data_IF_392415475839
#
_entry.id   IF_392415475839
#
_cell.length_a   1.000
_cell.length_b   1.000
_cell.length_c   1.000
_cell.angle_alpha   90.00
_cell.angle_beta   90.00
_cell.angle_gamma   90.00
#
_symmetry.space_group_name_H-M   'P 1'
#
loop_
_entity.id
_entity.type
_entity.pdbx_description
1 polymer ?
#
# COMPACT_ATOMS: atom_id res chain seq x y z
N UNK A 1 -8.77 28.24 -38.82
CA UNK A 1 -8.59 27.13 -38.03
C UNK A 1 -7.17 26.86 -37.48
N UNK A 2 -6.13 26.95 -38.33
CA UNK A 2 -4.54 27.17 -37.36
C UNK A 2 -4.50 27.88 -36.17
N UNK A 3 -5.03 28.87 -35.85
CA UNK A 3 -4.61 29.50 -34.46
C UNK A 3 -5.57 28.52 -32.87
N UNK A 4 -6.48 28.00 -33.13
CA UNK A 4 -6.75 27.22 -32.19
C UNK A 4 -6.60 25.70 -32.03
N UNK A 5 -5.67 25.45 -33.03
CA UNK A 5 -4.70 24.12 -32.42
C UNK A 5 -3.38 24.60 -31.95
N UNK A 6 -2.94 25.87 -31.77
CA UNK A 6 -2.05 26.27 -31.09
C UNK A 6 -2.00 26.49 -29.95
N UNK A 7 -3.52 27.37 -29.25
CA UNK A 7 -4.27 27.19 -27.93
C UNK A 7 -4.41 25.76 -27.52
N UNK A 8 -5.01 24.78 -27.98
CA UNK A 8 -4.60 23.96 -27.86
C UNK A 8 -4.21 22.42 -27.14
N UNK A 9 -3.02 22.66 -28.14
CA UNK A 9 -1.57 22.26 -27.75
C UNK A 9 -1.01 22.77 -26.12
N UNK A 10 -0.91 24.45 -26.25
CA UNK A 10 -0.81 24.62 -25.17
C UNK A 10 -1.15 24.45 -23.61
N UNK A 11 -2.78 24.05 -23.83
CA UNK A 11 -3.13 23.66 -22.73
C UNK A 11 -2.89 22.30 -22.89
N UNK A 12 -2.48 21.21 -23.09
CA UNK A 12 -2.05 19.88 -23.19
C UNK A 12 -0.55 20.08 -22.44
N UNK A 13 0.26 20.97 -22.17
CA UNK A 13 1.39 20.76 -21.86
C UNK A 13 1.62 21.67 -20.29
N UNK A 14 0.44 21.62 -19.77
CA UNK A 14 0.34 22.18 -18.17
C UNK A 14 0.68 20.50 -17.36
N UNK A 15 1.81 20.05 -17.97
CA UNK A 15 1.71 18.83 -17.38
C UNK A 15 2.48 18.69 -15.82
N UNK A 16 2.32 18.22 -15.21
CA UNK A 16 2.02 17.36 -13.70
C UNK A 16 3.41 17.90 -13.27
N UNK A 17 3.57 19.02 -12.71
CA UNK A 17 4.76 19.28 -12.51
C UNK A 17 4.93 18.80 -10.92
N UNK A 18 6.35 18.19 -10.02
CA UNK A 18 6.11 17.37 -9.23
C UNK A 18 5.93 18.25 -7.59
N UNK A 19 5.49 17.65 -6.40
CA UNK A 19 5.63 18.79 -5.36
C UNK A 19 6.80 18.97 -4.78
N UNK A 20 6.85 20.47 -4.68
CA UNK A 20 8.30 21.03 -4.32
C UNK A 20 8.22 20.75 -2.96
N UNK A 21 9.23 20.23 -2.26
CA UNK A 21 9.45 20.37 -0.85
C UNK A 21 10.81 21.06 -0.81
N UNK A 22 9.88 22.09 0.16
CA UNK A 22 11.01 23.17 0.71
C UNK A 22 12.50 21.62 1.44
N UNK A 23 13.57 21.87 1.20
CA UNK A 23 14.21 21.40 2.38
C UNK A 23 16.01 22.15 2.37
N UNK A 24 16.14 23.17 3.03
CA UNK A 24 17.15 23.89 3.31
C UNK A 24 18.54 23.31 3.31
N UNK A 25 19.86 23.69 3.00
CA UNK A 25 20.57 22.70 3.11
C UNK A 25 20.73 21.35 2.51
N UNK A 26 20.29 21.29 1.60
CA UNK A 26 19.78 19.80 1.20
C UNK A 26 21.32 19.18 0.76
N UNK A 27 22.22 19.95 0.18
CA UNK A 27 23.70 19.65 -0.26
C UNK A 27 24.40 18.93 0.63
N UNK A 28 24.16 19.52 2.07
CA UNK A 28 25.21 19.29 3.29
C UNK A 28 25.11 17.71 3.60
N UNK A 29 23.92 16.93 3.10
CA UNK A 29 23.55 15.50 3.38
C UNK A 29 24.60 14.61 2.48
N UNK A 30 24.71 15.18 1.20
CA UNK A 30 25.45 14.31 -0.15
C UNK A 30 26.71 13.46 0.44
N UNK A 31 27.59 14.08 2.08
CA UNK A 31 28.04 13.55 2.41
C UNK A 31 27.92 11.97 3.23
N UNK A 32 26.18 12.00 3.16
CA UNK A 32 26.25 10.41 3.94
C UNK A 32 25.46 9.40 2.86
N UNK A 33 26.34 8.51 2.51
CA UNK A 33 26.30 7.60 1.81
C UNK A 33 25.13 6.60 1.61
N UNK A 34 24.15 6.83 0.58
CA UNK A 34 22.74 6.48 0.51
C UNK A 34 22.81 5.13 -0.24
N UNK A 35 22.67 4.21 -0.85
CA UNK A 35 22.80 3.18 -2.06
C UNK A 35 21.14 2.80 -2.11
N UNK A 36 20.46 3.33 -3.24
CA UNK A 36 19.10 2.70 -3.69
C UNK A 36 18.88 1.65 -4.44
N UNK A 37 18.99 0.48 -3.57
CA UNK A 37 18.81 -1.19 -3.77
C UNK A 37 17.38 -1.33 -4.17
N UNK A 38 16.38 -0.35 -4.39
CA UNK A 38 14.99 -0.43 -4.15
C UNK A 38 14.94 -1.28 -5.78
N UNK A 39 13.74 -2.15 -6.10
CA UNK A 39 13.34 -2.58 -8.01
C UNK A 39 13.07 -1.85 -8.27
N UNK A 40 13.30 -1.42 -9.59
CA UNK A 40 12.85 -0.02 -10.61
C UNK A 40 11.51 -0.07 -10.66
N UNK A 41 11.13 -1.17 -11.07
CA UNK A 41 9.30 -0.78 -10.43
C UNK A 41 8.87 0.18 -9.70
N UNK A 42 9.24 -0.45 -8.38
CA UNK A 42 8.87 0.53 -7.67
C UNK A 42 8.78 2.66 -7.37
N UNK A 43 10.15 2.49 -8.38
CA UNK A 43 10.25 4.31 -8.85
C UNK A 43 9.16 4.44 -10.08
N UNK A 44 8.28 3.53 -10.35
CA UNK A 44 7.18 4.26 -11.30
C UNK A 44 5.92 4.23 -10.52
N UNK A 45 5.37 5.11 -11.49
CA UNK A 45 3.92 5.38 -10.89
C UNK A 45 2.88 3.83 -11.71
N UNK A 46 1.93 3.82 -11.23
CA UNK A 46 1.15 2.38 -11.22
C UNK A 46 -0.18 2.87 -10.85
N UNK A 47 -1.04 2.39 -12.23
CA UNK A 47 -2.52 2.63 -11.36
C UNK A 47 -3.11 1.48 -11.53
N UNK A 48 -3.40 0.68 -10.33
CA UNK A 48 -3.77 -0.63 -11.07
C UNK A 48 -5.19 -1.30 -11.31
N UNK A 49 -6.23 -0.64 -11.15
CA UNK A 49 -7.15 -0.68 -12.53
C UNK A 49 -8.21 0.50 -12.20
N UNK A 50 -8.87 1.15 -13.52
CA UNK A 50 -9.74 2.12 -13.36
C UNK A 50 -11.02 1.54 -13.24
N UNK A 51 -11.98 0.36 -13.07
CA UNK A 51 -12.97 -0.50 -13.29
C UNK A 51 -13.37 -0.80 -11.84
N UNK A 52 -14.56 0.04 -11.57
CA UNK A 52 -15.01 0.72 -10.06
C UNK A 52 -15.40 -0.81 -9.80
N UNK A 53 -15.43 -1.65 -10.58
CA UNK A 53 -15.59 -3.03 -9.90
C UNK A 53 -15.01 -4.00 -9.24
N UNK A 54 -13.57 -3.44 -9.73
CA UNK A 54 -12.31 -4.27 -9.52
C UNK A 54 -11.84 -3.93 -8.01
N UNK A 55 -11.64 -5.23 -7.69
CA UNK A 55 -10.68 -5.15 -5.90
C UNK A 55 -9.23 -4.33 -5.82
N UNK A 56 -8.75 -3.95 -7.46
CA UNK A 56 -8.44 -3.00 -7.06
C UNK A 56 -7.87 -1.59 -7.60
N UNK A 57 -9.26 -1.22 -7.48
CA UNK A 57 -9.76 0.23 -8.13
C UNK A 57 -9.64 1.03 -6.91
N UNK A 58 -8.96 2.70 -7.20
CA UNK A 58 -8.56 3.41 -6.71
C UNK A 58 -7.04 2.99 -5.77
N UNK A 59 -6.70 1.95 -6.12
CA UNK A 59 -5.19 1.45 -5.34
C UNK A 59 -4.12 2.35 -6.60
N UNK A 60 -2.93 3.15 -6.26
CA UNK A 60 -2.15 3.48 -7.01
C UNK A 60 -0.62 3.24 -6.55
N UNK A 61 0.25 2.90 -7.22
CA UNK A 61 1.46 3.24 -6.66
C UNK A 61 2.34 4.60 -7.14
N UNK A 62 2.96 5.31 -6.38
CA UNK A 62 3.58 6.48 -6.95
C UNK A 62 4.85 6.25 -6.74
N UNK A 63 5.54 6.61 -7.90
CA UNK A 63 6.55 6.80 -8.40
C UNK A 63 7.31 8.14 -8.19
N UNK A 64 8.67 8.50 -7.73
CA UNK A 64 9.56 8.88 -7.33
C UNK A 64 9.31 10.27 -7.64
N UNK A 65 8.71 10.42 -9.31
CA UNK A 65 8.65 11.67 -10.57
C UNK A 65 7.43 12.74 -9.32
N UNK A 66 7.11 12.08 -8.61
CA UNK A 66 5.18 12.56 -7.59
C UNK A 66 6.23 13.95 -6.29
N UNK A 67 7.55 14.07 -6.11
CA UNK A 67 8.25 14.67 -5.07
C UNK A 67 9.48 15.56 -5.73
N UNK A 68 9.48 16.45 -5.48
CA UNK A 68 10.86 16.87 -5.59
C UNK A 68 11.74 17.87 -3.86
N UNK A 69 12.51 17.25 -3.80
CA UNK A 69 13.42 15.75 -4.17
C UNK A 69 12.48 14.50 -4.10
N UNK A 70 13.41 13.99 -4.84
CA UNK A 70 12.58 12.40 -4.54
C UNK A 70 12.51 12.13 -3.15
N UNK A 71 11.94 10.45 -2.75
CA UNK A 71 12.03 10.07 -1.02
C UNK A 71 13.20 9.77 -0.94
N UNK A 72 13.92 9.15 -1.41
CA UNK A 72 15.17 8.53 -1.44
C UNK A 72 16.10 9.93 -1.01
N UNK A 73 16.52 10.78 -1.45
CA UNK A 73 17.11 11.84 -1.30
C UNK A 73 16.31 12.84 0.50
N UNK A 74 15.13 12.61 -0.06
CA UNK A 74 14.26 13.33 1.20
C UNK A 74 14.52 12.48 2.98
N UNK A 75 14.70 11.03 2.38
CA UNK A 75 15.55 10.25 3.47
C UNK A 75 16.87 10.21 3.66
N UNK A 76 18.27 10.47 2.81
CA UNK A 76 19.05 10.95 2.77
C UNK A 76 18.82 12.17 3.37
N UNK A 77 18.83 13.13 3.33
CA UNK A 77 18.56 14.61 4.32
C UNK A 77 18.31 14.19 5.51
N UNK A 78 17.32 13.44 5.94
CA UNK A 78 16.64 13.51 7.58
C UNK A 78 18.25 12.56 8.38
N UNK A 79 17.94 11.40 7.90
CA UNK A 79 19.41 10.46 7.78
C UNK A 79 20.59 10.94 8.77
N UNK A 80 20.93 12.37 7.30
CA UNK A 80 22.07 12.65 7.59
C UNK A 80 21.85 14.09 8.97
N UNK A 81 20.83 14.54 9.47
CA UNK A 81 20.48 15.77 10.55
C UNK A 81 20.25 14.32 11.65
N UNK A 82 19.69 13.30 11.77
CA UNK A 82 19.49 12.69 13.12
C UNK A 82 21.41 11.74 12.88
N UNK A 83 21.90 11.43 11.86
CA UNK A 83 23.14 11.01 12.44
C UNK A 83 24.64 11.97 11.76
N UNK A 84 24.47 12.88 12.11
CA UNK A 84 25.23 14.21 11.82
C UNK A 84 26.69 13.89 12.80
N UNK A 85 25.99 13.72 13.98
CA UNK A 85 27.00 14.06 14.83
C UNK A 85 27.87 12.44 15.14
N UNK A 86 27.78 11.43 14.31
CA UNK A 86 28.09 9.92 14.58
C UNK A 86 29.75 10.28 13.74
N UNK A 87 30.85 9.45 13.94
CA UNK A 87 32.46 9.21 13.02
C UNK A 87 32.51 7.65 13.58
N UNK A 88 32.55 6.86 11.87
CA UNK A 88 32.35 7.46 10.73
C UNK A 88 30.57 7.82 10.71
N UNK A 89 30.70 8.78 9.75
CA UNK A 89 28.63 8.68 9.25
C UNK A 89 28.05 7.07 8.63
N UNK A 90 26.90 6.52 9.17
CA UNK A 90 26.36 5.56 9.03
C UNK A 90 26.09 5.19 7.40
N UNK A 91 26.28 4.10 6.80
CA UNK A 91 26.11 3.82 5.85
C UNK A 91 24.36 3.21 5.39
N UNK A 92 23.49 4.01 4.66
CA UNK A 92 22.12 3.49 4.39
C UNK A 92 21.92 2.80 3.24
N UNK A 93 21.62 1.57 3.03
CA UNK A 93 20.92 1.16 2.01
C UNK A 93 19.64 0.58 2.23
N UNK A 94 18.53 1.04 0.89
CA UNK A 94 17.09 1.09 0.88
C UNK A 94 16.82 -0.43 -0.05
N UNK A 95 16.66 -0.91 0.58
CA UNK A 95 15.55 -2.04 -0.44
C UNK A 95 14.35 -1.86 -0.67
N UNK A 96 13.40 -1.55 0.04
CA UNK A 96 12.15 -0.78 -0.44
C UNK A 96 11.81 0.46 0.36
N UNK A 97 11.22 1.49 -0.67
CA UNK A 97 10.38 2.67 -0.27
C UNK A 97 9.42 3.07 -1.62
N UNK A 98 8.45 2.75 -1.04
CA UNK A 98 7.15 2.49 -1.65
C UNK A 98 5.87 3.10 -1.19
N UNK A 99 5.10 4.03 -2.24
CA UNK A 99 4.03 4.86 -1.01
C UNK A 99 2.80 4.31 -2.21
N UNK A 100 1.86 3.70 -1.79
CA UNK A 100 0.61 3.39 -2.55
C UNK A 100 -0.68 4.55 -1.94
N UNK A 101 -0.97 4.86 -2.46
CA UNK A 101 -2.26 5.61 -2.78
C UNK A 101 -3.56 4.71 -2.30
N UNK A 102 -4.52 4.84 -1.30
CA UNK A 102 -5.70 4.27 -1.44
C UNK A 102 -6.87 4.83 -1.12
N UNK A 103 -7.36 4.88 -2.44
CA UNK A 103 -8.42 5.89 -2.41
C UNK A 103 -10.12 5.36 -2.74
N UNK A 104 -10.10 3.77 -2.56
CA UNK A 104 -11.07 2.62 -3.07
C UNK A 104 -12.14 3.16 -2.11
N UNK A 105 -12.29 3.43 -0.94
CA UNK A 105 -13.32 3.70 0.11
C UNK A 105 -14.30 5.19 -0.98
N UNK A 106 -13.66 6.18 -0.87
CA UNK A 106 -13.88 7.91 -0.87
C UNK A 106 -14.27 7.42 -2.73
N UNK A 107 -13.50 6.63 -3.43
CA UNK A 107 -14.32 6.86 -5.15
C UNK A 107 -15.43 6.31 -5.25
N UNK A 108 -15.48 4.91 -4.91
CA UNK A 108 -16.47 4.09 -4.46
C UNK A 108 -17.73 5.27 -3.60
N UNK A 109 -17.61 5.74 -2.90
CA UNK A 109 -18.75 6.32 -2.24
C UNK A 109 -19.18 8.01 -3.20
N UNK A 110 -18.19 8.21 -3.79
CA UNK A 110 -17.82 9.62 -4.93
C UNK A 110 -18.84 9.40 -6.32
N UNK A 111 -18.29 8.05 -6.72
CA UNK A 111 -19.03 7.37 -7.85
C UNK A 111 -20.60 8.11 -8.14
N UNK A 112 -21.42 8.24 -6.81
CA UNK A 112 -22.62 8.63 -6.85
C UNK A 112 -22.69 10.10 -7.33
N UNK A 113 -21.72 10.98 -7.41
CA UNK A 113 -21.74 12.30 -7.79
C UNK A 113 -21.65 12.70 -8.69
N UNK A 114 -20.38 11.99 -9.44
CA UNK A 114 -19.46 12.85 -10.34
C UNK A 114 -19.77 12.71 -12.25
N UNK A 115 -20.93 12.73 -12.47
CA UNK A 115 -20.95 12.22 -14.40
C UNK A 115 -20.17 13.23 -14.99
N UNK A 116 -19.33 14.39 -14.33
CA UNK A 116 -18.81 15.55 -14.98
C UNK A 116 -17.52 15.72 -14.88
N UNK A 117 -16.42 15.27 -15.05
CA UNK A 117 -14.91 16.13 -14.97
C UNK A 117 -13.86 15.45 -14.23
N UNK A 118 -12.92 14.87 -15.35
CA UNK A 118 -11.81 14.32 -14.99
C UNK A 118 -11.19 13.52 -13.77
N UNK A 119 -11.03 12.32 -13.83
CA UNK A 119 -11.04 10.94 -12.90
C UNK A 119 -10.16 11.03 -11.51
N UNK A 120 -8.97 12.04 -11.75
CA UNK A 120 -7.95 12.50 -10.88
C UNK A 120 -7.88 13.76 -10.40
N UNK A 121 -8.68 14.63 -10.72
CA UNK A 121 -8.38 16.15 -10.60
C UNK A 121 -9.47 16.58 -9.68
N UNK A 122 -10.73 15.99 -10.13
CA UNK A 122 -12.14 16.55 -9.16
C UNK A 122 -12.18 16.00 -7.64
N UNK A 123 -11.88 14.63 -7.34
CA UNK A 123 -12.76 13.76 -6.47
C UNK A 123 -11.26 13.87 -5.51
N UNK A 124 -10.65 14.55 -5.28
CA UNK A 124 -9.94 15.03 -4.00
C UNK A 124 -10.19 16.85 -3.33
N UNK A 125 -10.95 17.36 -4.24
CA UNK A 125 -11.33 18.66 -3.41
C UNK A 125 -12.13 18.70 -2.44
N UNK A 126 -13.02 17.79 -2.92
CA UNK A 126 -14.84 18.28 -1.84
C UNK A 126 -15.36 17.20 -0.85
N UNK A 127 -14.41 15.71 -1.00
CA UNK A 127 -14.78 14.28 -0.28
C UNK A 127 -13.56 14.05 0.45
N UNK A 128 -12.28 14.71 0.78
CA UNK A 128 -11.72 14.23 2.05
C UNK A 128 -12.76 15.51 3.20
N UNK A 129 -14.09 14.78 3.53
CA UNK A 129 -14.50 15.51 4.44
C UNK A 129 -13.91 15.11 5.85
N UNK A 130 -13.01 15.93 6.22
CA UNK A 130 -13.03 15.68 8.06
C UNK A 130 -12.71 14.75 9.31
N UNK A 131 -12.21 13.54 8.14
CA UNK A 131 -12.03 12.12 8.82
C UNK A 131 -10.82 11.93 9.46
N UNK A 132 -9.91 12.55 10.48
CA UNK A 132 -9.08 12.74 11.28
C UNK A 132 -8.71 11.43 11.66
N UNK A 133 -7.76 10.64 10.25
CA UNK A 133 -7.16 9.44 10.87
C UNK A 133 -5.63 9.61 11.59
N UNK A 134 -5.81 9.00 12.36
CA UNK A 134 -4.16 9.25 13.21
C UNK A 134 -2.99 8.58 12.72
N UNK A 135 -2.01 8.66 11.70
CA UNK A 135 -0.90 8.67 11.18
C UNK A 135 -0.30 7.14 12.10
N UNK A 136 -0.46 6.33 11.84
CA UNK A 136 0.61 5.31 12.01
C UNK A 136 1.35 4.28 11.73
N UNK A 137 2.54 4.35 12.11
CA UNK A 137 3.84 3.67 11.71
C UNK A 137 3.99 2.84 12.65
N UNK A 138 4.49 1.23 12.18
CA UNK A 138 5.04 0.43 13.18
C UNK A 138 6.04 -0.21 12.16
N UNK A 139 6.71 -1.58 12.91
CA UNK A 139 7.91 -2.36 12.32
C UNK A 139 6.78 -3.21 11.92
N UNK A 140 7.33 -3.82 10.35
CA UNK A 140 6.49 -5.18 10.09
C UNK A 140 7.51 -6.10 9.81
N UNK A 141 7.08 -7.73 9.58
CA UNK A 141 8.05 -8.70 9.30
C UNK A 141 7.73 -8.30 7.07
N UNK A 142 9.32 -8.85 7.22
CA UNK A 142 9.45 -8.23 5.37
C UNK A 142 8.18 -9.77 4.72
N UNK A 143 8.12 -10.41 5.48
CA UNK A 143 7.37 -11.65 4.28
C UNK A 143 5.60 -10.88 4.50
N UNK A 144 5.07 -10.05 5.24
CA UNK A 144 3.96 -9.10 5.06
C UNK A 144 4.56 -8.41 3.67
N UNK A 145 5.64 -7.80 3.50
CA UNK A 145 5.49 -7.29 2.31
C UNK A 145 5.25 -8.29 0.80
N UNK A 146 5.56 -9.44 1.46
CA UNK A 146 5.66 -10.19 0.12
C UNK A 146 4.39 -10.97 -0.18
N UNK A 147 3.09 -10.52 -0.76
CA UNK A 147 1.94 -10.78 -1.29
C UNK A 147 2.01 -10.77 -2.42
N UNK A 148 0.50 -12.14 -2.80
CA UNK A 148 0.83 -12.47 -4.49
C UNK A 148 0.56 -11.26 -5.35
N UNK A 149 -0.44 -10.44 -4.99
CA UNK A 149 -0.83 -9.49 -5.61
C UNK A 149 -0.36 -7.99 -5.30
N UNK A 150 0.27 -7.25 -5.85
CA UNK A 150 1.09 -6.12 -4.99
C UNK A 150 0.06 -4.85 -4.72
N UNK A 151 -1.16 -5.21 -5.24
CA UNK A 151 -2.05 -3.77 -5.33
C UNK A 151 -2.67 -4.02 -3.24
N UNK A 152 -2.58 -5.51 -2.93
CA UNK A 152 -2.76 -5.40 -1.65
C UNK A 152 -1.99 -4.69 -0.82
N UNK A 153 -0.70 -4.24 -0.92
CA UNK A 153 -0.03 -3.47 -0.13
C UNK A 153 -0.58 -2.11 0.15
N UNK A 154 -1.27 -1.80 -0.47
CA UNK A 154 -2.26 -0.51 -0.81
C UNK A 154 -3.11 -0.44 0.36
N UNK A 155 -3.42 -1.84 1.01
CA UNK A 155 -4.69 -1.79 1.58
C UNK A 155 -4.55 -1.55 3.21
N UNK A 156 -5.19 -1.42 4.03
CA UNK A 156 -5.18 -0.91 5.47
C UNK A 156 -6.48 -1.50 5.66
N UNK A 157 -6.12 -1.46 7.34
CA UNK A 157 -6.97 -2.78 8.44
C UNK A 157 -7.67 -1.31 9.22
N UNK A 158 -9.00 -1.66 9.42
CA UNK A 158 -10.17 -1.13 10.48
C UNK A 158 -9.48 -0.42 11.33
N UNK A 159 -8.75 -0.81 12.31
CA UNK A 159 -8.09 -0.59 13.43
C UNK A 159 -6.80 0.59 12.82
N UNK A 160 -6.42 0.81 11.48
CA UNK A 160 -5.36 1.91 10.93
C UNK A 160 -6.47 2.88 10.49
N UNK A 161 -7.60 2.57 9.62
CA UNK A 161 -8.24 3.68 9.59
C UNK A 161 -9.90 3.46 9.35
N UNK A 162 -10.41 3.68 10.97
CA UNK A 162 -11.51 3.54 11.18
C UNK A 162 -12.31 4.48 9.77
N UNK A 163 -12.43 5.97 10.02
CA UNK A 163 -12.89 5.96 9.04
C UNK A 163 -13.06 5.99 7.27
N UNK A 164 -12.14 4.90 6.95
CA UNK A 164 -12.06 4.60 6.23
C UNK A 164 -11.91 5.54 4.53
N UNK A 165 -11.16 7.13 5.32
CA UNK A 165 -10.45 8.00 4.28
C UNK A 165 -9.50 7.22 3.80
N UNK A 166 -9.18 8.35 2.76
CA UNK A 166 -8.37 8.25 1.38
C UNK A 166 -6.85 8.41 2.19
N UNK A 167 -5.96 7.43 2.09
CA UNK A 167 -4.63 7.57 3.09
C UNK A 167 -3.64 7.06 2.01
N UNK A 168 -2.27 7.47 2.38
CA UNK A 168 -0.87 6.70 1.90
C UNK A 168 -0.95 5.72 2.52
N UNK A 169 -0.14 4.84 2.24
CA UNK A 169 0.73 3.45 2.55
C UNK A 169 1.71 3.33 2.53
N UNK A 170 2.68 3.52 2.98
CA UNK A 170 4.22 3.90 2.61
C UNK A 170 4.85 2.92 3.35
N UNK A 171 5.71 2.23 2.25
CA UNK A 171 6.50 1.21 3.08
C UNK A 171 8.16 1.59 3.10
N UNK A 172 8.72 1.53 4.25
CA UNK A 172 10.65 1.46 3.92
C UNK A 172 10.99 0.43 4.63
N UNK A 173 12.16 -0.02 3.99
CA UNK A 173 12.89 -1.16 3.80
C UNK A 173 14.17 -0.19 4.05
N UNK A 174 15.29 -0.19 5.40
CA UNK A 174 16.74 0.01 5.62
C UNK A 174 17.42 -0.52 5.99
N UNK A 175 18.39 -0.88 5.50
CA UNK A 175 20.04 -1.37 6.60
C UNK A 175 20.71 -0.02 6.48
N UNK A 176 20.88 0.43 7.82
CA UNK A 176 21.72 1.02 7.95
C UNK A 176 22.98 0.51 9.62
N UNK A 177 24.13 0.69 8.83
CA UNK A 177 25.28 -0.02 9.58
C UNK A 177 25.00 -1.72 9.90
N UNK A 178 24.31 -1.93 9.16
CA UNK A 178 24.27 -3.68 9.49
C UNK A 178 22.49 -3.75 10.47
N UNK A 179 22.40 -3.23 10.84
CA UNK A 179 20.67 -3.03 11.28
C UNK A 179 19.31 -3.17 10.27
N UNK A 180 19.26 -4.09 9.94
CA UNK A 180 17.99 -3.80 9.00
C UNK A 180 16.53 -3.46 10.00
N UNK A 181 15.40 -2.07 9.47
CA UNK A 181 14.53 -2.39 9.58
C UNK A 181 13.43 -2.22 8.92
N UNK A 182 12.30 -2.80 8.90
CA UNK A 182 10.68 -2.58 7.86
C UNK A 182 9.68 -1.63 8.55
N UNK A 183 9.65 -0.42 8.12
CA UNK A 183 8.34 -0.30 9.12
C UNK A 183 7.23 0.31 7.60
N UNK A 184 6.46 -0.07 8.19
CA UNK A 184 4.66 0.33 7.14
C UNK A 184 3.99 1.58 8.00
N UNK A 185 4.05 3.02 7.28
CA UNK A 185 3.31 3.47 7.87
C UNK A 185 1.74 3.66 6.99
N UNK A 186 0.85 4.19 7.75
CA UNK A 186 -0.40 4.19 7.60
C UNK A 186 -0.99 6.11 7.57
N UNK A 187 -0.99 6.56 6.67
CA UNK A 187 -0.83 8.42 6.85
C UNK A 187 -2.37 9.01 5.98
N UNK A 188 -2.59 10.06 6.73
CA UNK A 188 -4.32 10.62 6.22
C UNK A 188 -3.48 11.40 4.67
N UNK A 189 -4.57 11.56 3.84
CA UNK A 189 -3.97 12.44 2.83
C UNK A 189 -5.08 13.51 3.39
N UNK A 190 -5.49 14.01 3.83
CA UNK A 190 -6.07 15.19 4.65
C UNK A 190 -4.78 16.46 4.77
N UNK A 191 -5.13 17.28 4.20
CA UNK A 191 -4.10 18.37 3.64
C UNK A 191 -4.42 19.36 5.54
N UNK A 192 -3.26 19.12 6.16
CA UNK A 192 -2.82 19.68 7.37
C UNK A 192 -1.96 21.67 6.84
N UNK A 193 -2.72 22.41 6.98
CA UNK A 193 -2.05 23.90 7.05
C UNK A 193 -1.86 24.03 5.15
N UNK A 194 -0.25 24.68 5.23
CA UNK A 194 -0.57 24.90 3.47
C UNK A 194 0.77 23.71 2.95
N UNK A 195 1.23 22.93 3.94
CA UNK A 195 1.70 21.67 3.43
C UNK A 195 1.05 20.75 2.36
N UNK A 196 1.70 20.48 1.41
CA UNK A 196 1.39 19.10 0.40
C UNK A 196 1.08 17.40 1.60
N UNK A 197 0.09 17.06 1.24
CA UNK A 197 0.06 16.18 2.65
C UNK A 197 0.17 14.50 1.95
N UNK A 198 1.28 14.73 0.51
CA UNK A 198 1.80 13.04 0.14
C UNK A 198 3.59 14.04 0.93
N UNK A 199 3.81 15.08 0.74
CA UNK A 199 5.32 15.31 1.36
C UNK A 199 5.84 15.10 2.82
N UNK A 200 3.77 15.83 3.00
CA UNK A 200 4.23 15.39 5.02
C UNK A 200 4.35 14.04 5.52
N UNK A 201 3.41 13.01 4.54
CA UNK A 201 2.92 11.92 4.92
C UNK A 201 4.26 11.11 4.71
N UNK A 202 5.00 11.54 3.57
CA UNK A 202 6.47 10.86 3.38
C UNK A 202 7.56 11.00 4.59
N UNK A 203 7.64 12.73 4.56
CA UNK A 203 8.27 12.88 5.98
C UNK A 203 7.95 11.90 7.01
N UNK A 204 6.78 12.62 7.66
CA UNK A 204 6.47 11.57 8.91
C UNK A 204 7.22 10.18 8.81
N UNK A 205 6.91 8.92 7.75
CA UNK A 205 7.15 8.09 7.81
C UNK A 205 8.55 7.87 7.88
N UNK A 206 9.63 8.40 7.41
CA UNK A 206 10.54 8.94 7.65
C UNK A 206 11.40 8.91 8.66
N UNK A 207 10.90 10.09 9.30
CA UNK A 207 11.03 10.27 10.82
C UNK A 207 11.24 9.22 11.54
N UNK A 208 9.86 8.62 11.71
CA UNK A 208 9.12 7.62 12.76
C UNK A 208 10.28 6.18 12.30
N UNK A 209 10.30 6.22 10.67
CA UNK A 209 11.22 4.87 10.77
C UNK A 209 12.75 5.30 11.08
N UNK A 210 13.34 6.08 10.95
CA UNK A 210 14.62 6.30 11.06
C UNK A 210 14.44 6.36 12.92
N UNK A 211 13.67 6.51 13.62
CA UNK A 211 13.36 6.69 14.94
C UNK A 211 13.77 5.11 15.74
N UNK A 212 13.63 4.20 14.95
CA UNK A 212 13.98 2.35 15.21
C UNK A 212 15.22 2.01 15.14
N UNK A 213 16.31 3.21 14.51
CA UNK A 213 17.74 3.22 14.45
C UNK A 213 18.82 3.24 15.99
N UNK A 214 18.14 4.45 17.21
CA UNK A 214 18.26 4.58 17.90
C UNK A 214 19.47 6.07 17.74
N UNK A 215 20.22 6.59 18.48
CA UNK A 215 20.89 7.48 18.59
C UNK A 215 22.61 7.05 18.61
N UNK A 216 22.33 5.50 18.91
CA UNK A 216 23.91 4.95 18.83
C UNK A 216 24.13 3.82 17.95
N UNK A 217 24.58 4.19 16.68
CA UNK A 217 24.63 3.09 15.55
C UNK A 217 26.05 2.82 16.00
N UNK A 218 26.62 3.52 16.87
CA UNK A 218 27.86 3.58 16.78
C UNK A 218 28.28 2.55 17.94
N UNK A 219 27.48 1.53 18.30
CA UNK A 219 28.19 -0.22 19.40
C UNK A 219 27.79 -1.17 18.94
N UNK A 220 27.58 -1.33 17.49
CA UNK A 220 27.37 -2.68 16.64
C UNK A 220 28.39 -3.10 16.43
N UNK A 221 29.59 -3.09 16.72
CA UNK A 221 31.15 -4.00 16.68
C UNK A 221 30.35 -5.20 15.55
N UNK A 222 31.27 -5.54 14.81
CA UNK A 222 30.93 -7.03 14.39
C UNK A 222 31.42 -7.81 15.40
N UNK A 223 30.13 -9.27 15.34
CA UNK A 223 30.25 -9.83 15.74
C UNK A 223 30.75 -10.72 15.07
N UNK A 224 32.03 -10.77 14.90
CA UNK A 224 32.57 -11.79 13.61
C UNK A 224 32.63 -12.95 13.92
N UNK A 225 31.52 -13.58 13.39
CA UNK A 225 31.44 -15.10 13.43
C UNK A 225 32.97 -15.76 13.52
N UNK A 226 33.34 -16.55 14.60
CA UNK A 226 34.70 -17.08 14.55
C UNK A 226 34.94 -18.46 13.70
N UNK A 227 35.74 -18.25 12.84
CA UNK A 227 35.80 -19.64 11.69
C UNK A 227 36.08 -20.81 12.26
N UNK A 228 35.19 -21.57 12.54
CA UNK A 228 35.06 -23.11 12.58
C UNK A 228 35.70 -23.59 11.76
N UNK A 229 37.24 -23.52 11.96
CA UNK A 229 38.49 -24.50 11.74
C UNK A 229 38.16 -25.67 11.75
N UNK A 230 38.13 -26.17 10.73
CA UNK A 230 38.21 -27.71 10.14
C UNK A 230 39.07 -28.58 11.24
N UNK A 231 38.75 -29.35 11.38
CA UNK A 231 39.29 -30.80 11.76
C UNK A 231 39.57 -32.03 11.21
N UNK A 232 40.44 -32.63 10.95
CA UNK A 232 40.18 -33.83 9.75
C UNK A 232 39.89 -35.15 10.92
N UNK A 233 39.28 -36.32 10.64
CA UNK A 233 38.68 -37.12 11.57
C UNK A 233 37.50 -38.03 11.38
N UNK A 234 38.18 -39.34 10.53
CA UNK A 234 37.81 -40.39 10.62
C UNK A 234 36.61 -40.94 10.28
N UNK A 235 36.58 -41.67 9.09
CA UNK A 235 35.27 -42.79 8.49
C UNK A 235 34.85 -43.65 9.66
N UNK A 236 33.45 -43.78 9.78
CA UNK A 236 33.46 -45.12 10.21
C UNK A 236 32.20 -45.31 9.48
N UNK A 237 31.72 -46.99 8.58
CA UNK A 237 31.19 -47.62 8.04
C UNK A 237 29.62 -47.63 7.82
N UNK A 238 29.39 -47.72 6.73
CA UNK A 238 27.90 -48.15 6.47
C UNK A 238 27.36 -49.34 7.47
N UNK A 239 26.29 -49.47 7.64
CA UNK A 239 25.64 -50.83 7.35
C UNK A 239 24.42 -50.52 6.70
N UNK A 240 23.81 -51.47 5.62
CA UNK A 240 22.45 -51.84 5.52
C UNK A 240 21.03 -51.23 5.02
N UNK A 241 20.83 -51.21 3.96
CA UNK A 241 19.39 -51.41 3.17
C UNK A 241 18.37 -51.91 3.79
N UNK A 242 17.46 -51.57 3.64
CA UNK A 242 15.76 -52.09 3.54
C UNK A 242 15.12 -51.70 2.55
N UNK A 243 14.27 -52.44 1.91
CA UNK A 243 13.33 -51.70 0.73
C UNK A 243 11.78 -51.66 1.70
N UNK A 244 10.96 -50.76 1.47
CA UNK A 244 9.55 -50.88 1.81
C UNK A 244 9.45 -49.91 0.14
N UNK A 245 8.03 -49.75 0.32
CA UNK A 245 6.87 -50.40 -0.88
C UNK A 245 6.48 -49.30 -1.96
N UNK A 246 6.55 -49.64 -3.46
CA UNK A 246 5.78 -49.22 -3.96
C UNK A 246 4.59 -48.60 -3.91
N UNK A 247 3.83 -47.58 -3.35
CA UNK A 247 2.40 -47.13 -3.15
C UNK A 247 2.44 -45.92 -4.57
N UNK A 248 1.18 -46.53 -5.32
CA UNK A 248 0.77 -45.98 -6.50
C UNK A 248 -0.31 -44.75 -6.40
N UNK A 249 0.97 -43.16 -7.15
CA UNK A 249 0.48 -42.43 -7.66
C UNK A 249 -1.08 -42.42 -7.70
N UNK A 250 -2.27 -42.05 -7.06
CA UNK A 250 -3.48 -41.92 -7.33
C UNK A 250 -3.58 -40.03 -7.44
N UNK A 251 -3.66 -39.96 -8.83
CA UNK A 251 -3.53 -38.22 -8.98
C UNK A 251 -5.09 -38.06 -8.68
N UNK A 252 -5.10 -37.10 -7.67
CA UNK A 252 -6.17 -36.34 -6.80
C UNK A 252 -6.18 -35.00 -7.61
N UNK A 253 -7.16 -34.54 -8.43
CA UNK A 253 -7.34 -32.99 -9.43
C UNK A 253 -8.23 -32.47 -8.61
N UNK A 254 -7.40 -31.69 -7.56
CA UNK A 254 -7.81 -30.83 -6.49
C UNK A 254 -8.65 -29.63 -7.57
N UNK A 255 -9.71 -29.86 -7.29
CA UNK A 255 -11.13 -29.04 -7.63
C UNK A 255 -10.68 -27.68 -6.62
N UNK A 256 -9.86 -26.68 -7.08
CA UNK A 256 -9.57 -24.89 -6.39
C UNK A 256 -11.08 -24.58 -6.18
N UNK A 257 -12.62 -24.91 -6.37
CA UNK A 257 -13.67 -24.20 -6.61
C UNK A 257 -14.27 -24.01 -5.32
N UNK A 258 -13.61 -24.44 -4.21
CA UNK A 258 -14.89 -24.63 -3.12
C UNK A 258 -14.43 -23.74 -1.94
N UNK A 259 -13.34 -23.20 -1.38
CA UNK A 259 -12.46 -22.10 -0.47
C UNK A 259 -13.38 -21.11 -0.78
N UNK A 260 -14.04 -19.89 -1.48
CA UNK A 260 -14.39 -19.22 -1.28
C UNK A 260 -15.92 -19.36 -1.46
N UNK A 261 -16.60 -20.13 -1.43
CA UNK A 261 -18.02 -20.05 -1.01
C UNK A 261 -18.21 -20.32 0.78
N UNK A 262 -17.05 -20.87 1.44
CA UNK A 262 -17.45 -20.49 3.23
C UNK A 262 -17.48 -18.99 3.54
N UNK A 263 -16.18 -18.35 3.01
CA UNK A 263 -16.17 -16.74 3.27
C UNK A 263 -17.46 -16.05 2.98
N UNK A 264 -17.73 -16.26 1.84
CA UNK A 264 -19.28 -15.63 1.53
C UNK A 264 -20.57 -15.96 2.27
N UNK A 265 -20.58 -17.13 2.61
CA UNK A 265 -21.70 -17.46 3.52
C UNK A 265 -21.75 -17.28 4.89
N UNK A 266 -21.06 -16.66 5.53
CA UNK A 266 -20.32 -15.95 6.86
C UNK A 266 -20.94 -14.55 6.90
N UNK A 267 -20.68 -14.00 6.13
CA UNK A 267 -20.90 -12.59 5.64
C UNK A 267 -22.54 -12.21 4.93
N UNK A 268 -22.86 -12.91 4.35
CA UNK A 268 -24.45 -12.49 3.62
C UNK A 268 -25.39 -12.05 4.38
N UNK A 269 -25.77 -13.05 6.41
CA UNK A 269 -26.49 -12.76 7.04
C UNK A 269 -26.21 -11.04 7.56
N UNK A 270 -25.03 -10.50 7.31
CA UNK A 270 -24.47 -9.06 7.85
C UNK A 270 -24.95 -8.21 6.83
N UNK A 271 -25.24 -8.34 5.22
CA UNK A 271 -25.20 -8.36 4.06
C UNK A 271 -26.60 -7.85 3.94
N UNK A 272 -27.65 -9.14 4.39
CA UNK A 272 -28.87 -9.30 4.79
C UNK A 272 -29.59 -8.51 5.65
N UNK A 273 -28.87 -8.04 6.62
CA UNK A 273 -29.39 -7.19 8.02
C UNK A 273 -29.14 -5.53 7.63
N UNK A 274 -28.33 -5.93 6.55
CA UNK A 274 -27.67 -3.73 5.83
C UNK A 274 -29.19 -3.60 5.12
N UNK A 275 -29.27 -4.45 4.03
CA UNK A 275 -30.44 -4.37 2.87
C UNK A 275 -31.71 -4.02 3.84
N UNK A 276 -32.26 -5.23 4.66
CA UNK A 276 -33.68 -5.01 5.59
C UNK A 276 -33.42 -3.12 6.31
N UNK A 277 -32.37 -3.12 6.94
CA UNK A 277 -32.69 -2.00 7.63
C UNK A 277 -32.65 -0.49 6.14
N UNK A 278 -32.21 -1.07 5.23
CA UNK A 278 -33.00 0.39 4.26
C UNK A 278 -34.01 0.42 3.36
N UNK A 279 -34.91 -0.76 3.64
CA UNK A 279 -36.04 -1.62 3.01
C UNK A 279 -35.85 -2.44 1.70
N UNK A 280 -34.68 -2.95 1.53
CA UNK A 280 -34.09 -3.62 0.44
C UNK A 280 -34.72 -5.09 0.80
N UNK A 281 -35.13 -5.71 -0.34
CA UNK A 281 -35.26 -7.70 -0.33
C UNK A 281 -33.68 -7.71 -0.01
N UNK A 282 -33.83 -9.45 -0.68
CA UNK A 282 -33.09 -10.52 -0.26
C UNK A 282 -31.56 -10.11 -0.61
N UNK A 283 -30.56 -10.10 -0.26
CA UNK A 283 -29.28 -10.20 -0.50
C UNK A 283 -28.90 -11.07 -1.78
N UNK A 284 -28.20 -10.53 -2.99
CA UNK A 284 -27.33 -11.77 -3.92
C UNK A 284 -25.98 -11.54 -4.15
N UNK A 285 -24.96 -12.48 -3.62
CA UNK A 285 -23.95 -12.00 -3.82
C UNK A 285 -23.49 -11.70 -5.13
N UNK A 286 -22.59 -10.05 -5.34
CA UNK A 286 -21.84 -10.24 -6.58
C UNK A 286 -20.58 -9.58 -6.91
N UNK A 287 -19.96 -11.20 -5.78
CA UNK A 287 -18.02 -11.38 -5.96
C UNK A 287 -17.98 -11.53 -4.19
N UNK A 288 -16.77 -11.52 -3.82
CA UNK A 288 -16.22 -12.27 -2.90
C UNK A 288 -16.94 -11.45 -1.24
N UNK A 289 -17.31 -10.08 -1.62
CA UNK A 289 -17.50 -9.15 -0.34
C UNK A 289 -17.98 -8.42 -0.61
N UNK A 290 -19.14 -8.90 -1.88
CA UNK A 290 -19.92 -7.35 -2.37
C UNK A 290 -21.14 -8.15 -2.65
N UNK A 291 -22.44 -7.76 -2.33
CA UNK A 291 -23.88 -8.29 -2.29
C UNK A 291 -24.34 -6.97 -2.96
N UNK A 292 -25.81 -7.36 -3.71
CA UNK A 292 -26.65 -6.73 -4.86
C UNK A 292 -28.21 -6.79 -3.71
N UNK A 293 -29.40 -6.08 -3.14
CA UNK A 293 -30.15 -6.12 -2.82
C UNK A 293 -31.08 -5.34 -3.48
N UNK A 294 -32.42 -5.80 -4.23
CA UNK A 294 -33.25 -5.34 -4.90
C UNK A 294 -34.44 -4.24 -4.06
N UNK A 295 -34.35 -3.21 -4.18
CA UNK A 295 -35.14 -1.96 -3.54
C UNK A 295 -36.65 -1.41 -4.10
N UNK A 296 -37.37 -2.22 -4.59
CA UNK A 296 -37.91 -1.33 -5.75
C UNK A 296 -37.36 -0.95 -6.90
N UNK A 297 -37.49 0.13 -7.29
CA UNK A 297 -36.80 0.84 -8.74
C UNK A 297 -35.40 0.79 -9.34
N UNK A 298 -34.63 0.32 -8.00
CA UNK A 298 -33.33 0.31 -7.89
C UNK A 298 -33.34 -0.91 -7.11
N UNK A 299 -31.32 -1.38 -7.25
CA UNK A 299 -31.03 -1.80 -6.49
C UNK A 299 -29.50 -1.30 -5.78
N UNK A 300 -29.38 -1.43 -4.13
CA UNK A 300 -28.16 -1.33 -3.58
C UNK A 300 -27.54 -1.71 -3.49
N UNK A 301 -26.03 -2.04 -3.71
CA UNK A 301 -24.36 -2.94 -3.87
C UNK A 301 -24.39 -2.62 -2.51
N UNK A 302 -23.41 -3.60 -1.41
CA UNK A 302 -23.63 -3.64 -0.08
C UNK A 302 -21.83 -4.09 -0.14
N UNK A 303 -20.86 -3.49 0.41
CA UNK A 303 -19.58 -4.27 0.25
C UNK A 303 -19.10 -4.43 2.02
N UNK A 304 -19.17 -5.16 2.39
CA UNK A 304 -18.50 -6.19 3.53
C UNK A 304 -16.91 -6.46 3.53
N UNK A 305 -16.70 -6.00 4.93
CA UNK A 305 -14.90 -5.64 5.20
C UNK A 305 -14.56 -5.99 6.43
N UNK A 306 -13.95 -7.11 6.77
CA UNK A 306 -13.63 -6.93 8.66
C UNK A 306 -14.91 -7.30 9.03
N UNK A 307 -16.11 -7.85 8.56
CA UNK A 307 -17.37 -8.39 9.36
C UNK A 307 -18.45 -7.79 9.13
N UNK A 308 -17.96 -6.22 8.65
CA UNK A 308 -19.17 -5.15 8.69
C UNK A 308 -19.55 -4.62 7.30
N UNK A 309 -20.59 -5.01 7.12
CA UNK A 309 -21.43 -4.57 5.90
C UNK A 309 -22.02 -3.07 5.68
N UNK A 310 -22.24 -2.20 4.68
CA UNK A 310 -22.31 -0.94 4.39
C UNK A 310 -23.26 -0.82 2.82
N UNK A 311 -24.25 -0.06 2.60
CA UNK A 311 -24.55 0.19 1.23
C UNK A 311 -23.48 1.08 0.82
N UNK A 312 -23.04 0.84 -0.58
CA UNK A 312 -21.89 1.58 -1.08
C UNK A 312 -22.93 2.58 -2.17
N UNK A 313 -23.60 2.34 -3.34
CA UNK A 313 -23.99 2.55 -4.33
C UNK A 313 -26.10 2.08 -4.84
N UNK A 314 -26.38 2.80 -5.49
CA UNK A 314 -28.10 2.41 -5.99
C UNK A 314 -27.13 2.32 -7.57
N UNK A 315 -27.89 1.36 -7.97
CA UNK A 315 -27.75 1.10 -9.55
C UNK A 315 -29.34 0.32 -9.64
N UNK A 316 -29.47 1.17 -11.14
CA UNK A 316 -30.64 0.44 -11.98
C UNK A 316 -30.84 -0.82 -12.02
N UNK A 317 -32.30 -1.03 -11.22
CA UNK A 317 -32.90 -2.10 -11.37
C UNK A 317 -32.80 -2.96 -12.96
N UNK A 318 -32.38 -4.13 -12.99
CA UNK A 318 -32.43 -5.01 -14.43
C UNK A 318 -33.84 -5.10 -13.87
N UNK A 319 -34.82 -4.69 -14.97
CA UNK A 319 -35.69 -5.16 -15.47
C UNK A 319 -35.47 -6.71 -16.19
N UNK A 320 -35.78 -7.63 -15.60
CA UNK A 320 -36.00 -8.60 -16.20
C UNK A 320 -37.06 -8.75 -17.02
N UNK A 321 -37.26 -8.71 -18.18
CA UNK A 321 -38.21 -8.54 -19.39
C UNK A 321 -38.42 -10.47 -19.68
#
# INVERSE_FOLDING_TARGET
MKRYFAVLLMLACTGCAPVKVNVPDIAKSDSLQVADMRPSSEKEKKLFSLLITSSEYGIIRMGDGKLSPPPVRLLQYQAFQKFSTANPLPKVTVNHFVIYVNAKSQLRSGAVGAGVGGMVGAMIGNSIANHDTSSMTRVIDENAFDVSEEYRRGFYTSSENPDRASVFVIYLDTDIDGKNVFTRTVASMQKHGDEDPLSNAVQLAIRNHLDHYGNSVAAMAPNASAAVTDSPGSAVASPASTPAPSVAATSVIASTGSQESAATAAIEPVAQSVASQVGCGAVQANGATTFVAPCGTYSIVIDCDGGQCRPMHTIAAKHDE
#
